data_IF_942125485522
#
_entry.id   IF_942125485522
#
_cell.length_a   1.000
_cell.length_b   1.000
_cell.length_c   1.000
_cell.angle_alpha   90.00
_cell.angle_beta   90.00
_cell.angle_gamma   90.00
#
_symmetry.space_group_name_H-M   'P 1'
#
loop_
_entity.id
_entity.type
_entity.pdbx_description
1 polymer ?
#
# COMPACT_ATOMS: atom_id res chain seq x y z
N UNK A 1 5.93 -0.09 10.78
CA UNK A 1 4.59 0.40 10.47
C UNK A 1 3.52 -0.06 10.63
N UNK A 2 2.64 0.15 11.16
CA UNK A 2 1.36 -0.52 11.45
C UNK A 2 0.30 0.60 10.42
N UNK A 3 -0.46 0.11 9.41
CA UNK A 3 -1.56 1.12 8.85
C UNK A 3 -1.63 0.56 7.68
N UNK A 4 -0.75 -0.05 6.87
CA UNK A 4 -1.16 -0.40 5.44
C UNK A 4 -2.25 -1.36 5.19
N UNK A 5 -2.34 -2.44 5.90
CA UNK A 5 -3.22 -3.75 5.69
C UNK A 5 -4.71 -2.73 6.53
N UNK A 6 -4.86 -2.22 7.28
CA UNK A 6 -6.03 -1.73 7.56
C UNK A 6 -6.77 -0.58 6.60
N UNK A 7 -5.90 0.31 6.32
CA UNK A 7 -6.38 1.42 5.49
C UNK A 7 -6.34 1.11 4.01
N UNK A 8 -5.85 -0.15 3.63
CA UNK A 8 -5.80 -0.81 2.02
C UNK A 8 -6.97 -1.69 2.17
N UNK A 9 -7.27 -2.30 3.60
CA UNK A 9 -8.85 -2.78 3.63
C UNK A 9 -9.93 -2.13 3.25
N UNK A 10 -9.82 -1.10 3.87
CA UNK A 10 -11.15 0.05 3.96
C UNK A 10 -11.18 0.01 2.52
N UNK A 11 -10.19 0.65 1.87
CA UNK A 11 -9.74 1.19 0.13
C UNK A 11 -10.79 -0.16 -0.45
N UNK A 12 -10.99 -1.45 -0.22
CA UNK A 12 -11.00 -2.42 -0.56
C UNK A 12 -12.60 -2.57 -0.76
N UNK A 13 -12.59 -2.52 0.18
CA UNK A 13 -14.16 -2.33 1.03
C UNK A 13 -15.25 -1.01 -0.07
N UNK A 14 -14.63 0.09 0.12
CA UNK A 14 -15.10 0.97 -0.65
C UNK A 14 -15.45 1.24 -1.91
N UNK A 15 -13.82 0.74 -2.66
CA UNK A 15 -13.50 0.49 -4.01
C UNK A 15 -14.52 -0.62 -4.78
N UNK A 16 -14.28 -2.04 -4.06
CA UNK A 16 -14.46 -3.09 -5.13
C UNK A 16 -15.84 -3.58 -4.18
N UNK A 17 -16.25 -3.69 -2.80
CA UNK A 17 -17.36 -4.86 -2.62
C UNK A 17 -18.98 -3.75 -2.67
N UNK A 18 -18.67 -2.47 -1.63
CA UNK A 18 -19.66 -1.75 -1.20
C UNK A 18 -20.51 -1.46 -2.15
N UNK A 19 -21.99 -1.71 -2.27
CA UNK A 19 -22.86 -1.37 -2.98
C UNK A 19 -23.25 -0.52 -3.80
N UNK A 20 -22.65 0.39 -3.12
CA UNK A 20 -23.11 1.85 -3.65
C UNK A 20 -21.30 2.40 -3.81
N UNK A 21 -20.84 3.42 -4.98
CA UNK A 21 -20.24 4.00 -4.45
C UNK A 21 -19.95 5.83 -4.04
N UNK A 22 -19.25 5.63 -2.92
CA UNK A 22 -19.33 6.47 -1.87
C UNK A 22 -17.69 7.00 -2.70
N UNK A 23 -17.69 8.17 -3.08
CA UNK A 23 -16.08 8.36 -3.89
C UNK A 23 -15.28 9.21 -3.01
N UNK A 24 -16.18 10.17 -2.20
CA UNK A 24 -15.59 10.72 -0.68
C UNK A 24 -14.84 9.45 -0.16
N UNK A 25 -15.07 8.43 0.40
CA UNK A 25 -14.60 7.15 1.23
C UNK A 25 -13.83 6.95 0.07
N UNK A 26 -13.68 6.33 -1.11
CA UNK A 26 -13.05 5.85 -2.17
C UNK A 26 -11.87 6.76 -1.71
N UNK A 27 -11.71 8.04 -2.22
CA UNK A 27 -10.89 8.73 -2.31
C UNK A 27 -9.79 9.17 -0.95
N UNK A 28 -10.61 9.03 0.37
CA UNK A 28 -10.19 9.04 1.76
C UNK A 28 -9.39 7.80 1.48
N UNK A 29 -9.21 6.24 1.29
CA UNK A 29 -8.82 5.27 2.00
C UNK A 29 -7.74 5.24 0.77
N UNK A 30 -8.27 5.80 -0.54
CA UNK A 30 -7.34 5.42 -1.71
C UNK A 30 -6.00 6.37 -1.22
N UNK A 31 -6.21 7.41 -1.19
CA UNK A 31 -5.08 8.66 -0.71
C UNK A 31 -4.27 8.49 0.88
N UNK A 32 -4.96 7.91 1.60
CA UNK A 32 -4.14 7.48 2.91
C UNK A 32 -3.60 6.09 2.31
N UNK A 33 -3.51 4.95 1.70
CA UNK A 33 -3.07 3.96 1.46
C UNK A 33 -1.83 4.16 0.48
N UNK A 34 -2.28 5.58 -0.21
CA UNK A 34 -0.82 5.63 -1.42
C UNK A 34 0.27 6.53 -0.47
N UNK A 35 -0.42 7.26 0.30
CA UNK A 35 0.51 8.25 1.88
C UNK A 35 1.55 7.02 2.22
N UNK A 36 0.72 6.48 2.88
CA UNK A 36 1.50 5.28 3.23
C UNK A 36 2.62 4.51 2.66
N UNK A 37 2.00 3.85 1.27
CA UNK A 37 3.13 3.61 0.14
C UNK A 37 4.04 4.65 0.34
N UNK A 38 4.11 5.91 0.32
CA UNK A 38 5.00 6.91 -0.02
C UNK A 38 5.99 6.65 1.04
N UNK A 39 5.33 6.84 2.47
CA UNK A 39 6.46 6.28 4.00
C UNK A 39 7.49 5.11 3.53
N UNK A 40 6.69 4.35 3.03
CA UNK A 40 7.71 2.83 2.89
C UNK A 40 8.84 3.09 1.62
N UNK A 41 8.24 3.39 0.71
CA UNK A 41 8.98 3.93 -0.63
C UNK A 41 10.39 4.74 -0.47
N UNK A 42 9.93 5.89 1.08
CA UNK A 42 10.58 6.68 1.08
C UNK A 42 12.02 6.07 2.24
N UNK A 43 11.56 4.60 3.66
CA UNK A 43 12.10 4.21 4.19
C UNK A 43 12.81 3.06 2.85
N UNK A 44 12.71 2.44 2.24
CA UNK A 44 13.37 1.62 1.05
C UNK A 44 14.26 2.72 0.16
N UNK A 45 14.65 3.72 0.28
CA UNK A 45 15.36 4.28 -0.57
C UNK A 45 17.09 3.78 -0.05
N UNK A 46 17.74 3.56 -0.93
CA UNK A 46 18.81 3.17 -0.85
C UNK A 46 19.01 1.62 -0.05
N UNK A 47 18.10 1.24 0.06
CA UNK A 47 17.48 -0.36 1.00
C UNK A 47 17.04 -1.49 0.18
N UNK A 48 16.97 -2.46 0.30
CA UNK A 48 16.52 -3.33 -0.68
C UNK A 48 15.60 -4.21 0.53
N UNK A 49 15.36 -3.85 1.84
CA UNK A 49 14.66 -4.42 2.85
C UNK A 49 14.36 -3.45 3.94
N UNK A 50 13.40 -3.59 4.71
CA UNK A 50 13.10 -2.26 5.63
C UNK A 50 14.03 -2.45 6.99
N UNK A 51 14.84 -3.07 7.31
CA UNK A 51 15.66 -3.71 8.03
C UNK A 51 17.19 -3.71 7.26
N UNK A 52 18.67 -4.22 8.18
CA UNK A 52 19.28 -4.49 6.84
C UNK A 52 19.36 -6.08 6.52
N UNK A 53 18.79 -7.11 7.26
CA UNK A 53 18.17 -8.16 6.52
C UNK A 53 16.98 -7.98 6.11
N UNK A 54 16.63 -9.10 5.29
CA UNK A 54 15.04 -9.64 5.31
C UNK A 54 14.12 -10.43 6.13
N UNK A 55 13.14 -9.45 6.56
CA UNK A 55 12.45 -9.90 8.10
C UNK A 55 10.96 -9.57 7.72
N UNK A 56 10.15 -10.06 9.21
CA UNK A 56 8.81 -10.32 9.05
C UNK A 56 7.97 -9.26 8.48
N UNK A 57 8.46 -8.09 8.69
CA UNK A 57 8.46 -6.89 8.70
C UNK A 57 8.14 -6.67 6.95
N UNK A 58 9.00 -6.98 6.10
CA UNK A 58 8.90 -7.36 4.52
C UNK A 58 7.59 -8.08 4.59
N UNK A 59 7.59 -9.36 5.07
CA UNK A 59 6.61 -10.55 4.70
C UNK A 59 5.16 -9.80 5.16
N UNK A 60 4.77 -9.07 6.30
CA UNK A 60 3.87 -8.41 6.65
C UNK A 60 3.42 -7.29 6.10
N UNK A 61 4.02 -6.48 5.20
CA UNK A 61 3.42 -5.62 4.22
C UNK A 61 3.58 -5.86 2.70
N UNK A 62 4.38 -6.63 2.48
CA UNK A 62 4.83 -6.85 1.01
C UNK A 62 3.51 -7.15 0.28
N UNK A 63 2.55 -8.40 0.71
CA UNK A 63 1.63 -9.23 0.27
C UNK A 63 0.36 -8.07 0.13
N UNK A 64 0.32 -6.62 0.89
CA UNK A 64 -0.36 -5.86 0.65
C UNK A 64 -0.40 -4.95 -0.46
N UNK A 65 1.09 -4.62 -0.45
CA UNK A 65 1.32 -3.52 -1.78
C UNK A 65 1.59 -4.33 -2.85
N UNK A 66 1.70 -5.66 -2.94
CA UNK A 66 1.84 -6.40 -4.01
C UNK A 66 -0.11 -6.42 -4.46
N UNK A 67 -0.48 -6.04 -4.23
CA UNK A 67 -2.17 -5.97 -4.51
C UNK A 67 -3.01 -4.41 -4.67
N UNK A 68 -2.04 -3.70 -4.92
CA UNK A 68 -2.32 -2.39 -4.34
C UNK A 68 -3.32 -2.52 -5.91
N UNK A 69 -3.24 -2.11 -7.51
CA UNK A 69 -4.27 -2.54 -8.25
C UNK A 69 -5.57 -2.97 -7.51
N UNK A 70 -5.49 -4.08 -6.65
CA UNK A 70 -6.88 -4.29 -6.15
C UNK A 70 -7.38 -3.42 -5.49
N UNK A 71 -7.02 -2.49 -5.10
CA UNK A 71 -7.16 -1.14 -3.99
C UNK A 71 -7.52 -0.55 -4.76
N UNK A 72 -6.95 -0.14 -6.19
CA UNK A 72 -7.46 0.64 -6.90
C UNK A 72 -6.13 2.27 -6.73
N UNK A 73 -5.20 1.61 -6.12
CA UNK A 73 -4.19 2.76 -5.36
C UNK A 73 -3.10 2.83 -6.42
N UNK A 74 -2.84 3.73 -7.36
CA UNK A 74 -1.64 4.18 -8.46
C UNK A 74 -0.63 4.57 -7.84
N UNK A 75 0.54 3.83 -8.17
CA UNK A 75 2.01 3.90 -7.75
C UNK A 75 2.94 4.10 -8.62
N UNK A 76 2.79 4.74 -9.72
CA UNK A 76 3.62 4.71 -10.58
C UNK A 76 4.89 5.58 -10.48
N UNK A 77 4.81 6.52 -9.54
CA UNK A 77 5.75 7.11 -8.97
C UNK A 77 6.58 6.70 -8.26
N UNK A 78 6.02 5.59 -7.12
CA UNK A 78 6.92 5.07 -6.58
C UNK A 78 8.11 4.22 -7.07
N UNK A 79 9.04 4.23 -6.75
CA UNK A 79 10.21 3.71 -7.51
C UNK A 79 10.85 2.29 -7.24
N UNK A 80 10.44 2.12 -5.80
CA UNK A 80 11.09 1.06 -4.91
C UNK A 80 10.37 -0.14 -4.57
N UNK A 81 9.40 -0.21 -5.26
CA UNK A 81 8.06 -1.15 -5.03
C UNK A 81 8.10 -2.03 -6.41
N UNK A 82 8.97 -1.68 -7.66
CA UNK A 82 9.17 -2.76 -8.89
C UNK A 82 10.23 -3.40 -8.43
N UNK A 83 10.89 -3.20 -7.21
CA UNK A 83 12.40 -4.12 -7.44
C UNK A 83 11.86 -5.49 -6.64
N UNK A 84 10.79 -6.00 -5.83
CA UNK A 84 10.48 -7.48 -5.50
C UNK A 84 10.18 -8.56 -6.67
N UNK A 85 10.20 -7.74 -7.64
CA UNK A 85 10.00 -9.09 -8.89
C UNK A 85 11.00 -8.82 -9.59
#
# INVERSE_FOLDING_TARGET
MAGVGPMQGQANVFFRYFPEKLQSAIDRYQNETKRLYTVLDTQLNGRDFFCEELTIADFATFPWVNIHEWSGVEISDLKKFFCLG
#
